data_IF_510779733703
#
_entry.id   IF_510779733703
#
_cell.length_a   1.000
_cell.length_b   1.000
_cell.length_c   1.000
_cell.angle_alpha   90.00
_cell.angle_beta   90.00
_cell.angle_gamma   90.00
#
_symmetry.space_group_name_H-M   'P 1'
#
loop_
_entity.id
_entity.type
_entity.pdbx_description
1 polymer ?
#
# COMPACT_ATOMS: atom_id res chain seq x y z
N UNK A 1 8.79 21.06 -9.47
CA UNK A 1 9.02 22.64 -9.56
C UNK A 1 8.80 22.91 -11.00
N UNK A 2 8.17 23.80 -11.21
CA UNK A 2 8.00 24.23 -12.46
C UNK A 2 9.04 25.15 -13.19
N UNK A 3 10.16 24.55 -14.36
CA UNK A 3 10.66 25.11 -15.18
C UNK A 3 10.45 25.74 -16.45
N UNK A 4 9.82 27.40 -16.46
CA UNK A 4 10.20 28.20 -17.43
C UNK A 4 11.51 28.92 -17.94
N UNK A 5 11.04 29.57 -19.14
CA UNK A 5 12.23 30.08 -19.60
C UNK A 5 13.61 29.77 -20.11
N UNK A 6 12.89 28.13 -20.77
CA UNK A 6 13.96 27.24 -21.42
C UNK A 6 14.43 27.75 -22.86
N UNK A 7 15.42 27.81 -23.46
CA UNK A 7 15.97 28.17 -24.62
C UNK A 7 17.01 26.63 -25.30
N UNK A 8 16.71 26.37 -26.26
CA UNK A 8 17.86 25.79 -27.14
C UNK A 8 19.05 26.17 -27.46
N UNK A 9 19.83 25.11 -27.82
CA UNK A 9 21.10 25.97 -28.51
C UNK A 9 21.09 26.97 -29.19
N UNK A 10 19.85 27.21 -29.94
CA UNK A 10 19.87 28.23 -31.35
C UNK A 10 19.33 29.53 -30.60
N UNK A 11 18.67 29.41 -29.43
CA UNK A 11 18.24 30.78 -28.43
C UNK A 11 16.62 30.72 -29.35
N UNK A 12 15.74 29.40 -29.26
CA UNK A 12 14.63 29.36 -29.53
C UNK A 12 13.84 28.59 -28.01
N UNK A 13 12.87 29.44 -28.36
CA UNK A 13 12.30 29.05 -26.76
C UNK A 13 10.91 27.78 -26.77
N UNK A 14 11.99 26.82 -25.27
CA UNK A 14 11.34 25.74 -25.34
C UNK A 14 10.10 25.67 -23.82
N UNK A 15 9.37 24.98 -24.38
CA UNK A 15 7.97 24.17 -23.51
C UNK A 15 8.56 24.26 -22.29
N UNK A 16 8.01 24.28 -21.18
CA UNK A 16 7.81 24.63 -20.04
C UNK A 16 8.03 23.21 -19.59
N UNK A 17 8.76 22.55 -18.50
CA UNK A 17 8.52 20.91 -17.80
C UNK A 17 8.27 21.23 -16.13
N UNK A 18 7.64 20.09 -15.80
CA UNK A 18 7.38 19.96 -14.74
C UNK A 18 8.59 19.02 -13.84
N UNK A 19 9.19 19.46 -12.87
CA UNK A 19 10.17 17.93 -12.56
C UNK A 19 9.46 17.76 -11.01
N UNK A 20 9.00 16.27 -11.29
CA UNK A 20 8.48 15.62 -10.38
C UNK A 20 8.87 15.01 -9.21
N UNK A 21 8.97 14.91 -8.32
CA UNK A 21 9.95 13.40 -7.19
C UNK A 21 9.27 12.03 -8.36
N UNK A 22 10.55 11.40 -8.09
CA UNK A 22 10.36 10.12 -8.87
C UNK A 22 9.94 9.32 -8.04
N UNK A 23 9.14 7.98 -8.10
CA UNK A 23 8.63 7.35 -7.05
C UNK A 23 9.07 5.79 -7.25
N UNK A 24 10.25 5.43 -6.41
CA UNK A 24 10.96 4.11 -6.66
C UNK A 24 9.93 3.04 -6.31
N UNK A 25 9.70 1.93 -7.25
CA UNK A 25 9.63 0.56 -7.07
C UNK A 25 7.47 0.84 -7.45
N UNK A 26 7.29 2.04 -8.05
CA UNK A 26 6.22 2.28 -8.46
C UNK A 26 5.93 1.34 -10.17
N UNK A 27 5.03 1.09 -10.06
CA UNK A 27 4.72 0.32 -11.78
C UNK A 27 3.04 0.99 -12.06
N UNK A 28 3.36 1.18 -13.24
CA UNK A 28 1.97 1.53 -14.00
C UNK A 28 1.05 0.21 -14.15
N UNK A 29 -0.35 0.33 -14.22
CA UNK A 29 -1.32 -1.12 -13.94
C UNK A 29 -0.90 -2.11 -15.03
N UNK A 30 -0.63 -1.41 -16.30
CA UNK A 30 -0.46 -2.31 -17.60
C UNK A 30 0.86 -3.71 -16.97
N UNK A 31 2.05 -3.13 -16.49
CA UNK A 31 3.07 -3.96 -15.57
C UNK A 31 2.73 -5.07 -14.49
N UNK A 32 1.57 -4.33 -14.24
CA UNK A 32 0.92 -5.45 -12.72
C UNK A 32 0.41 -6.08 -13.58
N UNK A 33 -0.66 -5.69 -13.99
CA UNK A 33 -2.07 -6.27 -14.67
C UNK A 33 -1.35 -7.49 -15.81
N UNK A 34 -0.11 -7.37 -16.54
CA UNK A 34 0.62 -8.29 -17.90
C UNK A 34 1.23 -9.23 -16.78
N UNK A 35 1.55 -9.46 -15.43
CA UNK A 35 2.78 -9.99 -14.36
C UNK A 35 1.71 -11.67 -14.39
N UNK A 36 2.49 -12.31 -13.91
CA UNK A 36 1.56 -13.65 -13.40
C UNK A 36 1.11 -13.05 -11.93
N UNK A 37 -0.32 -12.48 -12.11
CA UNK A 37 -1.26 -12.27 -11.01
C UNK A 37 -1.79 -13.24 -10.24
N UNK A 38 -2.53 -13.39 -9.09
CA UNK A 38 -3.42 -13.63 -8.18
C UNK A 38 -4.62 -13.06 -7.93
N UNK A 39 -5.42 -13.81 -8.08
CA UNK A 39 -6.66 -13.14 -7.91
C UNK A 39 -7.03 -12.04 -6.60
N UNK A 40 -6.15 -12.32 -5.92
CA UNK A 40 -5.57 -11.95 -4.49
C UNK A 40 -5.16 -10.41 -4.82
N UNK A 41 -3.88 -10.32 -6.05
CA UNK A 41 -3.14 -8.98 -6.42
C UNK A 41 -4.00 -8.19 -6.89
N UNK A 42 -4.98 -8.72 -7.58
CA UNK A 42 -6.25 -7.85 -8.46
C UNK A 42 -6.82 -7.37 -7.37
N UNK A 43 -7.57 -7.97 -6.56
CA UNK A 43 -8.48 -7.52 -5.13
C UNK A 43 -7.53 -6.28 -4.42
N UNK A 44 -6.43 -6.38 -4.30
CA UNK A 44 -5.49 -5.60 -3.53
C UNK A 44 -5.19 -4.71 -4.21
N UNK A 45 -4.64 -4.45 -5.61
CA UNK A 45 -4.82 -3.52 -6.47
C UNK A 45 -6.20 -2.32 -6.50
N UNK A 46 -7.24 -3.10 -6.49
CA UNK A 46 -9.04 -2.82 -6.65
C UNK A 46 -8.76 -1.75 -5.05
N UNK A 47 -8.63 -2.51 -4.22
CA UNK A 47 -8.76 -1.82 -2.73
C UNK A 47 -7.47 -0.51 -2.61
N UNK A 48 -6.57 -0.62 -3.30
CA UNK A 48 -5.71 0.53 -3.24
C UNK A 48 -6.18 1.78 -3.78
N UNK A 49 -7.12 1.32 -5.28
CA UNK A 49 -7.36 2.22 -5.81
C UNK A 49 -8.64 2.81 -5.36
N UNK A 50 -9.39 2.44 -5.01
CA UNK A 50 -10.54 3.16 -3.81
C UNK A 50 -10.42 3.29 -2.64
N UNK A 51 -9.40 3.14 -2.10
CA UNK A 51 -9.06 3.87 -1.05
C UNK A 51 -8.07 5.61 -1.27
N UNK A 52 -7.17 5.18 -2.91
CA UNK A 52 -6.87 6.68 -2.77
C UNK A 52 -8.06 7.21 -3.11
N UNK A 53 -8.92 7.09 -3.74
CA UNK A 53 -10.18 7.48 -4.28
C UNK A 53 -10.90 8.30 -2.84
N UNK A 54 -11.33 7.77 -1.83
CA UNK A 54 -11.51 8.25 -0.41
C UNK A 54 -10.53 9.15 0.29
N UNK A 55 -9.20 8.83 0.00
CA UNK A 55 -8.47 9.63 1.02
C UNK A 55 -8.21 11.57 0.44
N UNK A 56 -8.66 11.10 -0.97
CA UNK A 56 -8.64 12.31 -2.36
C UNK A 56 -10.03 12.98 -2.05
N UNK A 57 -11.34 12.71 -2.28
CA UNK A 57 -12.38 13.08 -1.29
C UNK A 57 -12.68 13.78 -0.08
N UNK A 58 -11.71 12.83 0.72
CA UNK A 58 -12.25 13.10 2.19
C UNK A 58 -10.86 14.53 2.73
N UNK A 59 -10.03 14.67 1.67
CA UNK A 59 -9.19 15.94 1.32
C UNK A 59 -9.79 17.52 0.77
N UNK A 60 -11.19 17.23 0.47
CA UNK A 60 -11.85 17.81 -0.58
C UNK A 60 -11.48 18.37 -2.17
N UNK A 61 -10.28 17.08 -2.21
CA UNK A 61 -9.85 16.91 -3.65
C UNK A 61 -10.97 15.89 -4.51
N UNK A 62 -11.34 16.87 -5.66
CA UNK A 62 -12.23 15.86 -7.09
C UNK A 62 -11.31 15.76 -7.90
N UNK A 63 -10.76 14.65 -8.58
CA UNK A 63 -10.07 14.00 -9.37
C UNK A 63 -10.06 15.03 -11.00
N UNK A 64 -11.60 14.19 -11.36
CA UNK A 64 -11.86 14.62 -12.85
C UNK A 64 -11.60 13.76 -13.71
N UNK A 65 -10.61 13.02 -13.52
CA UNK A 65 -9.71 12.12 -14.49
C UNK A 65 -9.02 11.06 -13.81
N UNK A 66 -9.93 9.90 -13.08
CA UNK A 66 -9.64 9.25 -12.66
C UNK A 66 -8.98 7.89 -13.77
N UNK A 67 -8.08 7.21 -13.08
CA UNK A 67 -8.00 6.03 -14.16
C UNK A 67 -6.76 5.27 -13.87
N UNK A 68 -6.77 4.06 -14.40
CA UNK A 68 -5.56 2.92 -14.17
C UNK A 68 -4.44 3.90 -15.12
N UNK A 69 -4.49 4.37 -15.74
CA UNK A 69 -3.11 5.26 -16.46
C UNK A 69 -2.56 6.32 -15.73
N UNK A 70 -3.42 6.92 -14.47
CA UNK A 70 -3.19 8.05 -13.57
C UNK A 70 -3.04 7.68 -12.55
N UNK A 71 -2.99 6.66 -12.32
CA UNK A 71 -2.49 5.51 -10.95
C UNK A 71 -1.00 4.94 -11.27
N UNK A 72 0.03 5.39 -10.43
CA UNK A 72 1.14 4.57 -10.16
C UNK A 72 0.81 3.34 -9.08
N UNK A 73 0.99 2.04 -9.18
CA UNK A 73 0.80 1.32 -7.73
C UNK A 73 2.61 1.10 -7.42
N UNK A 74 2.60 1.13 -6.01
CA UNK A 74 3.69 0.60 -5.26
C UNK A 74 2.81 -0.74 -4.86
N UNK A 75 3.93 -1.82 -4.41
CA UNK A 75 3.77 -3.23 -3.64
C UNK A 75 3.79 -2.40 -1.74
N UNK A 76 3.15 -3.13 -0.84
CA UNK A 76 2.85 -2.59 0.12
C UNK A 76 2.61 -4.17 1.07
N UNK A 77 3.80 -4.58 1.15
CA UNK A 77 3.76 -6.07 1.74
C UNK A 77 2.84 -6.64 1.06
N UNK A 78 1.51 -7.45 1.65
CA UNK A 78 1.03 -8.67 0.82
C UNK A 78 -0.02 -7.73 -0.22
N UNK A 79 -0.26 -5.99 0.28
CA UNK A 79 -1.16 -5.46 -0.93
C UNK A 79 -0.21 -4.43 -1.68
N UNK A 80 -1.11 -3.35 -1.94
CA UNK A 80 -0.85 -2.13 -2.95
C UNK A 80 -1.16 -1.11 -2.31
N UNK A 81 0.07 0.04 -2.32
CA UNK A 81 -0.49 1.55 -2.70
C UNK A 81 -0.66 2.31 -3.34
N UNK A 82 -1.51 2.66 -3.37
CA UNK A 82 -1.55 3.60 -5.21
C UNK A 82 -0.95 5.28 -4.85
N UNK A 83 -1.07 5.64 -6.13
CA UNK A 83 -0.49 7.17 -6.53
C UNK A 83 -1.44 7.84 -7.61
N UNK A 84 -1.68 9.09 -7.21
CA UNK A 84 -2.19 9.99 -8.19
C UNK A 84 -1.03 10.11 -8.88
N UNK A 85 -1.00 10.02 -10.06
CA UNK A 85 0.35 10.96 -10.63
C UNK A 85 0.24 12.03 -11.60
N UNK A 86 -1.34 11.94 -12.17
CA UNK A 86 -1.75 12.96 -12.90
C UNK A 86 -2.98 13.96 -12.07
N UNK A 87 -3.05 15.05 -12.05
CA UNK A 87 -3.87 15.80 -11.38
C UNK A 87 -4.08 17.45 -12.37
N UNK A 88 -4.04 17.19 -13.60
CA UNK A 88 -4.11 18.23 -14.38
C UNK A 88 -5.80 19.00 -13.94
N UNK A 89 -6.71 17.69 -14.04
CA UNK A 89 -7.76 17.92 -14.38
C UNK A 89 -8.54 17.94 -12.74
N UNK A 90 -7.52 18.53 -11.40
CA UNK A 90 -7.67 18.30 -10.48
C UNK A 90 -8.37 19.26 -9.72
N UNK A 91 -9.35 19.39 -8.63
CA UNK A 91 -9.48 20.87 -7.90
C UNK A 91 -10.33 20.69 -6.83
N UNK A 92 -9.57 21.62 -5.70
CA UNK A 92 -9.83 21.31 -4.41
C UNK A 92 -10.67 22.34 -4.08
N UNK A 93 -11.77 21.51 -3.06
CA UNK A 93 -12.99 22.11 -2.64
C UNK A 93 -12.88 22.22 -0.84
N UNK A 94 -13.50 22.98 -0.10
CA UNK A 94 -13.28 23.12 0.95
C UNK A 94 -13.84 21.62 1.18
N UNK A 95 -14.96 20.99 1.09
CA UNK A 95 -15.46 19.90 1.10
C UNK A 95 -16.29 19.70 0.10
N UNK A 96 -15.96 17.99 -0.52
CA UNK A 96 -17.14 17.69 -1.75
C UNK A 96 -18.10 17.46 -1.01
N UNK A 97 -19.34 18.07 -2.33
CA UNK A 97 -20.57 17.15 -2.32
C UNK A 97 -20.85 16.06 -2.84
N UNK A 98 -21.92 15.59 -2.18
CA UNK A 98 -21.67 14.03 -2.57
C UNK A 98 -22.20 13.71 -4.07
N UNK A 99 -22.54 14.79 -4.84
CA UNK A 99 -23.05 14.95 -6.10
C UNK A 99 -21.70 15.07 -7.04
N UNK A 100 -20.54 16.07 -6.35
CA UNK A 100 -19.12 15.74 -7.06
C UNK A 100 -18.88 14.41 -6.88
N UNK A 101 -18.64 14.43 -5.90
CA UNK A 101 -18.08 12.62 -5.87
C UNK A 101 -18.78 11.88 -6.89
N UNK A 102 -20.32 11.31 -6.68
CA UNK A 102 -20.59 10.90 -7.39
C UNK A 102 -20.26 10.81 -8.81
N UNK A 103 -19.85 11.92 -9.39
CA UNK A 103 -19.71 12.73 -10.79
C UNK A 103 -17.99 11.93 -10.82
N UNK A 104 -16.97 12.09 -10.01
CA UNK A 104 -16.06 11.51 -9.85
C UNK A 104 -15.77 9.99 -10.07
N UNK A 105 -17.09 9.51 -9.16
CA UNK A 105 -16.85 7.94 -9.14
C UNK A 105 -17.44 7.14 -10.83
N UNK A 106 -18.17 8.31 -11.71
CA UNK A 106 -18.63 7.59 -12.76
C UNK A 106 -17.65 7.90 -14.04
N UNK A 107 -17.12 8.77 -13.56
CA UNK A 107 -15.79 9.06 -14.72
C UNK A 107 -14.97 7.58 -14.14
N UNK A 108 -14.56 7.38 -12.68
CA UNK A 108 -13.40 6.47 -12.16
C UNK A 108 -13.66 4.72 -12.97
N UNK A 109 -15.48 5.21 -12.67
CA UNK A 109 -16.12 3.57 -13.41
C UNK A 109 -16.15 3.66 -14.74
N UNK A 110 -16.32 4.18 -15.65
CA UNK A 110 -16.07 4.23 -17.11
C UNK A 110 -14.49 4.21 -17.97
N UNK A 111 -13.70 5.26 -16.96
CA UNK A 111 -12.29 5.05 -17.54
C UNK A 111 -11.35 3.66 -16.89
N UNK A 112 -11.67 3.10 -15.73
CA UNK A 112 -11.05 1.96 -15.50
C UNK A 112 -11.40 0.68 -15.95
N UNK A 113 -13.23 0.74 -16.82
CA UNK A 113 -13.50 -0.48 -17.51
C UNK A 113 -13.04 -0.52 -18.69
N UNK A 114 -12.93 1.00 -19.67
CA UNK A 114 -12.25 1.20 -20.82
C UNK A 114 -11.11 0.26 -21.06
N UNK A 115 -9.66 0.91 -19.84
CA UNK A 115 -8.53 0.81 -19.84
C UNK A 115 -8.24 -0.73 -19.18
N UNK A 116 -9.46 -1.38 -18.44
CA UNK A 116 -9.75 -2.95 -18.82
C UNK A 116 -9.82 -3.17 -20.04
N UNK A 117 -10.36 -3.02 -20.51
CA UNK A 117 -10.84 -3.33 -22.17
C UNK A 117 -9.80 -3.30 -22.71
N UNK A 118 -9.01 -2.06 -23.01
CA UNK A 118 -7.87 -2.14 -24.11
C UNK A 118 -6.91 -3.17 -23.53
N UNK A 119 -6.82 -4.23 -21.79
CA UNK A 119 -5.70 -4.70 -21.94
C UNK A 119 -6.03 -6.14 -22.08
N UNK A 120 -7.71 -6.09 -21.77
CA UNK A 120 -8.19 -7.46 -22.77
C UNK A 120 -8.33 -7.84 -24.29
N UNK A 121 -8.58 -6.61 -25.38
CA UNK A 121 -8.20 -7.21 -26.48
C UNK A 121 -6.65 -7.22 -26.88
N UNK A 122 -5.34 -6.63 -26.10
CA UNK A 122 -3.94 -6.68 -26.51
C UNK A 122 -3.97 -8.10 -25.98
N UNK A 123 -4.45 -9.17 -25.11
CA UNK A 123 -4.48 -10.17 -25.05
C UNK A 123 -3.54 -10.39 -23.16
N UNK A 124 -3.46 -8.93 -22.90
CA UNK A 124 -2.20 -9.50 -21.38
C UNK A 124 -3.24 -8.97 -20.37
N UNK A 125 -4.38 -9.18 -20.43
CA UNK A 125 -5.04 -9.01 -19.20
C UNK A 125 -5.45 -10.37 -18.47
N UNK A 126 -5.76 -10.28 -17.13
CA UNK A 126 -5.63 -11.66 -17.11
C UNK A 126 -6.73 -12.60 -16.79
N UNK A 127 -6.68 -14.01 -17.71
CA UNK A 127 -7.98 -13.99 -18.13
C UNK A 127 -8.92 -14.56 -17.40
N UNK A 128 -10.16 -14.45 -17.80
CA UNK A 128 -11.25 -14.48 -17.13
C UNK A 128 -12.00 -13.14 -16.34
N UNK A 129 -10.77 -12.50 -16.27
CA UNK A 129 -11.22 -10.79 -16.01
C UNK A 129 -12.26 -9.92 -16.66
N UNK A 130 -13.66 -9.67 -16.21
CA UNK A 130 -14.52 -8.85 -16.61
C UNK A 130 -14.25 -7.34 -16.55
N UNK A 131 -13.92 -6.37 -17.50
CA UNK A 131 -13.23 -5.36 -17.04
C UNK A 131 -14.83 -4.08 -16.78
N UNK A 132 -15.57 -4.57 -16.95
CA UNK A 132 -16.98 -3.58 -16.27
C UNK A 132 -17.21 -4.28 -15.07
N UNK A 133 -16.87 -5.89 -14.46
CA UNK A 133 -17.58 -6.50 -13.31
C UNK A 133 -15.91 -5.83 -12.25
N UNK A 134 -14.97 -5.35 -12.87
CA UNK A 134 -13.64 -5.23 -12.05
C UNK A 134 -13.90 -3.78 -11.38
N UNK A 135 -14.09 -2.94 -12.59
CA UNK A 135 -14.65 -1.56 -12.50
C UNK A 135 -15.87 -1.49 -11.13
N UNK A 136 -16.60 -2.02 -11.52
CA UNK A 136 -17.79 -2.42 -10.39
C UNK A 136 -17.23 -2.39 -9.10
N UNK A 137 -16.61 -3.34 -8.77
CA UNK A 137 -15.85 -3.91 -7.53
C UNK A 137 -14.72 -2.40 -7.29
N UNK A 138 -14.46 -1.93 -7.91
CA UNK A 138 -13.75 -0.61 -7.43
C UNK A 138 -14.55 0.08 -6.95
N UNK A 139 -15.78 0.37 -7.40
CA UNK A 139 -17.12 1.32 -6.83
C UNK A 139 -17.64 1.01 -5.53
N UNK A 140 -18.11 -0.03 -5.59
CA UNK A 140 -18.17 -1.03 -4.41
C UNK A 140 -17.46 -1.12 -3.49
N UNK A 141 -16.02 -1.14 -3.78
CA UNK A 141 -15.14 -0.99 -2.64
C UNK A 141 -14.60 0.83 -1.87
N UNK A 142 -15.06 1.64 -3.05
CA UNK A 142 -14.88 3.28 -2.30
C UNK A 142 -16.21 3.38 -1.82
N UNK A 143 -17.33 2.79 -1.93
CA UNK A 143 -18.54 3.01 -1.34
C UNK A 143 -18.32 2.52 0.12
N UNK A 144 -18.07 1.34 0.32
CA UNK A 144 -17.86 0.83 1.64
C UNK A 144 -16.94 1.49 2.70
N UNK A 145 -15.97 1.87 2.05
CA UNK A 145 -14.78 2.43 2.54
C UNK A 145 -14.88 3.71 3.31
N UNK A 146 -16.05 4.72 2.40
CA UNK A 146 -16.53 5.91 2.40
C UNK A 146 -17.31 5.42 3.72
N UNK A 147 -18.33 4.74 3.46
CA UNK A 147 -19.52 4.60 4.65
C UNK A 147 -18.86 4.37 5.66
N UNK A 148 -17.34 3.38 5.58
CA UNK A 148 -17.48 3.10 7.04
C UNK A 148 -16.25 4.02 7.57
N UNK A 149 -15.81 5.47 7.32
CA UNK A 149 -15.26 6.64 7.29
C UNK A 149 -15.63 7.40 8.16
N UNK A 150 -17.30 7.50 7.28
CA UNK A 150 -17.95 8.79 7.22
C UNK A 150 -19.57 8.54 9.05
N UNK A 151 -19.32 7.20 9.02
CA UNK A 151 -20.61 6.86 10.05
C UNK A 151 -20.28 5.64 10.89
N UNK A 152 -19.88 6.16 12.36
CA UNK A 152 -19.26 5.43 12.92
C UNK A 152 -20.18 4.18 13.10
N UNK A 153 -20.10 3.10 13.79
CA UNK A 153 -20.35 2.01 14.04
C UNK A 153 -20.75 1.75 15.23
N UNK A 154 -22.09 1.83 15.88
CA UNK A 154 -22.23 1.77 17.34
C UNK A 154 -22.84 0.34 17.43
N UNK A 155 -21.93 -0.68 18.59
CA UNK A 155 -21.62 -1.85 18.36
C UNK A 155 -22.20 -2.35 19.86
N UNK A 156 -22.79 -3.54 20.40
CA UNK A 156 -22.92 -3.55 21.53
C UNK A 156 -21.30 -4.32 22.23
N UNK A 157 -20.77 -3.90 23.16
CA UNK A 157 -19.87 -4.05 23.59
C UNK A 157 -19.56 -6.06 24.08
N UNK A 158 -20.70 -6.59 24.19
CA UNK A 158 -20.86 -7.98 24.60
C UNK A 158 -20.95 -8.86 23.65
N UNK A 159 -21.44 -8.59 22.43
CA UNK A 159 -21.11 -8.98 21.34
C UNK A 159 -19.72 -9.13 20.40
N UNK A 160 -19.33 -10.57 21.58
CA UNK A 160 -18.49 -10.51 20.95
C UNK A 160 -17.76 -10.86 19.09
N UNK A 161 -18.83 -11.26 18.98
CA UNK A 161 -18.84 -11.60 17.03
C UNK A 161 -19.12 -10.44 16.57
N UNK A 162 -20.13 -9.29 16.29
CA UNK A 162 -20.03 -8.37 15.98
C UNK A 162 -18.81 -7.21 15.98
N UNK A 163 -18.43 -7.11 17.39
CA UNK A 163 -16.89 -6.32 17.59
C UNK A 163 -15.88 -7.15 16.77
N UNK A 164 -15.75 -8.70 16.39
CA UNK A 164 -14.99 -9.30 15.87
C UNK A 164 -14.75 -8.68 14.04
N UNK A 165 -16.28 -9.39 13.80
CA UNK A 165 -16.54 -8.80 12.28
C UNK A 165 -16.32 -7.25 12.27
N UNK A 166 -16.44 -6.10 13.18
CA UNK A 166 -16.22 -5.16 12.61
C UNK A 166 -14.54 -4.61 11.94
N UNK A 167 -13.69 -5.25 13.04
CA UNK A 167 -11.82 -5.39 13.14
C UNK A 167 -12.02 -6.08 11.88
N UNK A 168 -12.34 -7.05 11.44
CA UNK A 168 -12.00 -7.63 10.19
C UNK A 168 -12.41 -6.82 9.33
N UNK A 169 -13.32 -6.41 8.81
CA UNK A 169 -13.88 -5.50 8.32
C UNK A 169 -12.95 -4.10 7.86
N UNK A 170 -12.52 -3.37 9.02
CA UNK A 170 -11.34 -2.69 8.78
C UNK A 170 -9.79 -3.38 8.53
N UNK A 171 -9.45 -4.21 8.90
CA UNK A 171 -8.36 -5.19 8.51
C UNK A 171 -8.71 -5.16 7.04
N UNK A 172 -9.79 -5.76 6.35
CA UNK A 172 -9.94 -5.94 4.85
C UNK A 172 -9.87 -4.76 4.48
N UNK A 173 -10.31 -3.80 4.78
CA UNK A 173 -10.56 -2.18 4.21
C UNK A 173 -9.24 -1.59 4.47
N UNK A 174 -8.13 -2.42 4.76
CA UNK A 174 -6.41 -1.78 5.08
C UNK A 174 -6.08 -0.68 6.71
N UNK A 175 -7.35 -0.72 7.12
CA UNK A 175 -7.10 0.25 8.10
C UNK A 175 -6.31 -0.71 9.73
N UNK A 176 -5.67 0.10 10.15
CA UNK A 176 -5.25 -0.62 11.58
C UNK A 176 -6.14 -0.50 12.84
N UNK A 177 -6.57 -2.14 12.92
CA UNK A 177 -7.21 -2.39 13.98
C UNK A 177 -7.31 -1.81 15.51
N UNK A 178 -6.29 -1.83 15.86
CA UNK A 178 -5.34 -0.93 17.00
C UNK A 178 -6.15 0.15 17.30
N UNK A 179 -6.65 1.19 16.20
CA UNK A 179 -6.94 2.44 15.96
C UNK A 179 -8.07 2.74 15.81
N UNK A 180 -9.32 2.18 16.85
CA UNK A 180 -10.46 2.50 17.40
C UNK A 180 -10.67 3.11 18.52
N UNK A 181 -11.17 4.44 17.99
CA UNK A 181 -11.76 5.03 19.62
C UNK A 181 -13.00 4.26 20.04
N UNK A 182 -13.11 3.94 21.42
CA UNK A 182 -13.68 3.13 22.39
C UNK A 182 -14.36 4.38 23.31
N UNK A 183 -15.74 4.55 22.87
CA UNK A 183 -16.27 5.48 23.76
C UNK A 183 -17.43 4.64 24.68
N UNK A 184 -17.76 5.13 25.60
CA UNK A 184 -18.96 4.15 26.68
C UNK A 184 -19.75 5.15 26.54
N UNK A 185 -21.31 5.18 26.04
CA UNK A 185 -22.18 6.55 26.31
C UNK A 185 -22.49 5.74 27.69
N UNK A 186 -22.87 6.93 28.55
CA UNK A 186 -23.03 7.09 30.20
C UNK A 186 -24.14 6.33 30.01
N UNK A 187 -25.45 6.14 29.65
CA UNK A 187 -26.45 5.35 30.01
C UNK A 187 -26.96 3.82 29.55
N UNK A 188 -26.08 3.82 27.84
CA UNK A 188 -26.16 2.16 27.44
C UNK A 188 -24.97 2.10 27.26
N UNK A 189 -24.27 1.11 27.86
CA UNK A 189 -22.92 0.62 27.58
C UNK A 189 -23.11 -0.15 25.90
N UNK A 190 -22.74 0.87 25.01
CA UNK A 190 -22.65 1.08 23.12
C UNK A 190 -21.39 1.48 23.55
N UNK A 191 -20.40 0.46 22.27
CA UNK A 191 -19.24 0.94 22.38
C UNK A 191 -18.81 1.32 21.03
N UNK A 192 -19.34 2.92 20.76
CA UNK A 192 -19.04 3.63 19.26
C UNK A 192 -17.64 2.71 18.59
N UNK A 193 -17.45 1.90 17.82
CA UNK A 193 -16.50 2.40 16.83
C UNK A 193 -16.45 2.98 16.02
N UNK A 194 -15.26 3.71 16.29
CA UNK A 194 -15.31 4.62 14.76
C UNK A 194 -14.10 4.30 14.55
N UNK A 195 -13.59 3.69 12.90
CA UNK A 195 -12.64 3.69 12.59
C UNK A 195 -11.67 5.27 12.45
N UNK A 196 -10.36 5.33 13.12
CA UNK A 196 -9.93 6.19 12.40
C UNK A 196 -9.27 6.29 11.06
N UNK A 197 -9.68 7.08 10.54
CA UNK A 197 -8.65 7.39 9.32
C UNK A 197 -7.49 7.62 9.94
N UNK A 198 -6.58 6.51 10.07
CA UNK A 198 -4.73 6.33 10.78
C UNK A 198 -4.22 7.74 10.04
N UNK A 199 -3.89 9.07 11.12
CA UNK A 199 -3.54 9.54 10.54
C UNK A 199 -2.59 9.48 9.50
N UNK A 200 -2.04 9.89 7.92
CA UNK A 200 -1.80 8.72 6.83
C UNK A 200 -0.22 8.88 7.02
N UNK A 201 0.03 7.51 7.51
CA UNK A 201 1.35 6.80 7.94
C UNK A 201 1.59 7.08 9.41
N UNK A 202 0.52 6.45 10.20
CA UNK A 202 0.48 6.13 11.35
C UNK A 202 1.99 5.27 11.63
N UNK A 203 2.10 4.25 11.21
CA UNK A 203 3.08 3.18 11.51
C UNK A 203 4.08 3.35 10.60
N UNK A 204 4.14 4.00 9.80
CA UNK A 204 5.56 4.66 8.66
C UNK A 204 6.10 5.09 9.57
N UNK A 205 5.60 6.27 9.81
CA UNK A 205 5.69 7.40 10.98
C UNK A 205 6.78 7.19 12.23
N UNK A 206 6.47 6.58 12.78
CA UNK A 206 6.51 5.62 14.54
C UNK A 206 8.05 4.51 13.36
N UNK A 207 8.00 4.06 12.16
CA UNK A 207 8.88 3.46 11.65
C UNK A 207 9.90 4.05 11.25
N UNK A 208 9.70 5.00 10.85
CA UNK A 208 10.58 6.54 10.25
C UNK A 208 11.72 6.79 11.74
N UNK A 209 11.01 7.24 12.60
CA UNK A 209 11.05 8.22 13.98
C UNK A 209 11.92 6.75 14.60
N UNK A 210 11.71 5.90 14.71
CA UNK A 210 12.08 4.61 15.37
C UNK A 210 13.62 3.78 14.82
N UNK A 211 13.72 3.98 13.64
CA UNK A 211 14.60 2.78 12.64
C UNK A 211 15.06 4.09 11.55
N UNK A 212 14.27 5.01 10.97
CA UNK A 212 14.83 5.78 10.01
C UNK A 212 14.27 5.32 8.46
N UNK A 213 13.68 3.56 8.79
CA UNK A 213 13.09 3.44 6.99
C UNK A 213 12.20 4.12 6.24
N UNK A 214 12.18 4.61 5.42
CA UNK A 214 10.67 4.96 4.33
C UNK A 214 10.32 3.54 4.12
N UNK A 215 8.81 3.74 4.75
CA UNK A 215 8.36 2.23 3.82
C UNK A 215 6.65 2.28 3.65
N UNK A 216 5.82 1.70 2.86
CA UNK A 216 4.59 1.93 2.86
C UNK A 216 4.22 1.06 3.92
N UNK A 217 2.57 1.59 4.69
CA UNK A 217 1.55 1.05 5.47
C UNK A 217 2.28 -0.13 6.45
N UNK A 218 1.55 -1.23 5.44
CA UNK A 218 1.31 -2.45 5.59
C UNK A 218 3.04 -3.15 5.75
N UNK A 219 3.94 -2.66 5.00
CA UNK A 219 5.61 -2.61 5.01
C UNK A 219 5.78 -2.54 6.81
N UNK A 220 5.34 -1.05 6.68
CA UNK A 220 6.01 -0.68 8.23
C UNK A 220 5.71 -1.23 9.30
N UNK A 221 4.05 -1.39 9.53
CA UNK A 221 3.31 -2.67 10.37
C UNK A 221 3.88 -4.08 10.18
N UNK A 222 4.28 -4.90 9.15
CA UNK A 222 5.08 -6.01 9.26
C UNK A 222 6.44 -6.04 9.39
N UNK A 223 6.90 -4.92 9.57
CA UNK A 223 8.60 -4.62 10.52
C UNK A 223 8.27 -4.55 11.32
N UNK A 224 7.23 -3.36 11.96
CA UNK A 224 7.49 -3.22 13.59
C UNK A 224 6.58 -4.54 14.29
N UNK A 225 5.94 -5.19 13.87
CA UNK A 225 5.44 -6.63 14.22
C UNK A 225 6.60 -7.61 14.21
N UNK A 226 7.41 -7.29 13.41
CA UNK A 226 9.34 -8.34 13.57
C UNK A 226 9.44 -8.02 14.71
N UNK A 227 9.58 -6.77 14.63
CA UNK A 227 10.44 -6.00 15.57
C UNK A 227 10.00 -6.13 16.98
N UNK A 228 8.84 -5.72 17.21
CA UNK A 228 8.06 -6.33 18.87
C UNK A 228 7.82 -7.62 19.01
N UNK A 229 7.78 -8.74 18.40
CA UNK A 229 8.79 -9.84 18.39
C UNK A 229 9.86 -10.75 19.20
N UNK A 230 10.97 -9.65 18.44
CA UNK A 230 12.41 -9.91 18.65
C UNK A 230 12.35 -9.28 20.18
N UNK A 231 12.12 -8.04 20.31
CA UNK A 231 12.07 -7.42 21.97
C UNK A 231 11.40 -8.14 23.15
N UNK A 232 10.08 -8.61 22.38
CA UNK A 232 9.62 -9.81 23.36
C UNK A 232 10.59 -10.91 23.69
N UNK A 233 11.03 -11.40 23.17
CA UNK A 233 12.07 -12.60 23.45
C UNK A 233 13.37 -12.27 23.87
N UNK A 234 13.76 -11.28 23.97
CA UNK A 234 14.88 -10.79 24.53
C UNK A 234 14.74 -9.87 25.71
N UNK A 235 14.79 -10.75 26.44
CA UNK A 235 14.69 -10.24 28.12
C UNK A 235 15.59 -9.48 28.58
N UNK A 236 16.81 -9.80 27.86
CA UNK A 236 18.00 -8.98 28.69
C UNK A 236 18.51 -8.04 27.44
N UNK A 237 17.74 -7.27 26.91
CA UNK A 237 18.34 -6.33 26.43
C UNK A 237 17.73 -4.42 27.15
N UNK A 238 18.35 -3.57 26.69
CA UNK A 238 18.04 -2.01 27.23
C UNK A 238 16.62 -2.09 27.17
N UNK A 239 16.16 -0.92 28.26
CA UNK A 239 14.77 -0.72 28.30
C UNK A 239 14.51 0.52 27.55
N UNK A 240 15.85 0.98 26.62
CA UNK A 240 15.76 2.03 25.54
C UNK A 240 15.28 1.61 24.26
N UNK A 241 14.22 1.31 24.21
CA UNK A 241 13.61 1.11 22.48
C UNK A 241 14.28 1.35 21.55
N UNK A 242 15.00 2.75 21.37
CA UNK A 242 15.97 3.12 20.34
C UNK A 242 17.19 2.47 20.43
N UNK A 243 17.50 1.91 21.04
CA UNK A 243 18.77 1.04 21.22
C UNK A 243 18.61 -0.34 20.67
N UNK A 244 17.20 -0.74 21.25
CA UNK A 244 16.98 -2.39 20.77
C UNK A 244 16.88 -1.87 19.36
N UNK A 245 16.16 -1.34 18.81
CA UNK A 245 15.80 -1.04 17.49
C UNK A 245 17.10 -0.84 16.67
N UNK A 246 17.62 -0.43 16.90
CA UNK A 246 19.12 -0.24 16.29
C UNK A 246 19.97 -1.68 16.60
N UNK A 247 19.68 -2.21 17.44
CA UNK A 247 20.45 -3.49 17.29
C UNK A 247 19.66 -4.47 16.76
N UNK A 248 18.13 -4.90 16.41
CA UNK A 248 17.39 -5.54 15.74
C UNK A 248 17.94 -4.73 14.13
N UNK A 249 18.40 -3.42 14.31
CA UNK A 249 17.95 -3.45 12.45
C UNK A 249 19.25 -3.83 12.36
N UNK A 250 20.78 -3.95 13.39
CA UNK A 250 22.40 -3.92 12.62
C UNK A 250 22.27 -5.61 12.30
N UNK A 251 21.50 -6.40 13.76
CA UNK A 251 21.25 -8.19 14.04
C UNK A 251 20.34 -9.04 12.62
N UNK A 252 19.24 -7.88 11.86
CA UNK A 252 18.42 -8.91 11.69
C UNK A 252 17.66 -8.16 10.22
N UNK A 253 17.69 -6.87 10.59
CA UNK A 253 17.05 -6.35 9.66
C UNK A 253 17.97 -6.17 8.12
N UNK A 254 19.44 -5.34 8.13
CA UNK A 254 20.48 -5.23 7.76
C UNK A 254 20.81 -6.36 6.60
N UNK A 255 20.98 -7.54 7.63
CA UNK A 255 22.03 -9.01 7.00
C UNK A 255 21.13 -9.41 5.90
N UNK A 256 19.60 -9.11 6.05
CA UNK A 256 18.93 -9.87 4.90
C UNK A 256 18.76 -8.84 3.92
N UNK A 257 18.71 -7.57 3.95
CA UNK A 257 18.94 -6.48 3.01
C UNK A 257 19.65 -6.50 1.96
N UNK A 258 21.32 -6.58 3.13
CA UNK A 258 22.73 -6.15 2.32
C UNK A 258 22.82 -8.19 1.74
N UNK A 259 22.14 -9.04 2.02
CA UNK A 259 22.76 -10.06 1.74
C UNK A 259 22.37 -9.87 -0.05
N UNK A 260 21.53 -9.30 -0.79
CA UNK A 260 21.35 -9.51 -1.82
C UNK A 260 22.06 -8.92 -3.37
N UNK A 261 22.47 -10.35 -3.98
CA UNK A 261 23.79 -10.14 -4.74
C UNK A 261 23.86 -8.79 -5.93
N UNK A 262 24.96 -8.15 -5.96
CA UNK A 262 24.99 -7.14 -6.90
C UNK A 262 24.30 -6.79 -8.00
N UNK A 263 23.90 -8.45 -8.80
CA UNK A 263 22.93 -8.15 -10.26
C UNK A 263 21.56 -8.41 -9.80
N UNK A 264 21.10 -8.18 -8.74
CA UNK A 264 20.03 -7.70 -7.91
C UNK A 264 19.45 -7.57 -7.53
N UNK A 265 20.43 -6.19 -6.80
CA UNK A 265 20.14 -4.89 -6.37
C UNK A 265 18.79 -4.24 -7.33
N UNK A 266 18.06 -3.60 -6.57
CA UNK A 266 16.81 -2.36 -7.25
C UNK A 266 15.47 -3.48 -7.66
N UNK A 267 15.77 -4.79 -7.86
CA UNK A 267 14.58 -5.63 -8.16
C UNK A 267 13.36 -5.84 -7.13
N UNK A 268 13.45 -5.48 -5.83
CA UNK A 268 12.88 -5.33 -5.27
C UNK A 268 13.29 -4.09 -3.82
N UNK A 269 12.03 -3.50 -3.35
CA UNK A 269 12.11 -2.29 -2.33
C UNK A 269 12.99 -3.22 -1.14
N UNK A 270 13.91 -2.66 -0.11
CA UNK A 270 14.81 -3.00 0.98
C UNK A 270 13.29 -3.59 1.83
N UNK A 271 12.10 -3.17 2.06
CA UNK A 271 11.14 -3.50 3.12
C UNK A 271 9.78 -4.52 2.57
N UNK A 272 10.17 -3.99 0.86
CA UNK A 272 9.27 -5.11 0.51
C UNK A 272 9.96 -6.68 0.47
N UNK A 273 11.37 -6.72 0.12
CA UNK A 273 12.13 -7.52 0.19
C UNK A 273 12.23 -8.33 1.96
N UNK A 274 12.30 -7.76 2.83
CA UNK A 274 12.29 -8.02 4.31
C UNK A 274 11.52 -8.63 4.16
N UNK A 275 9.95 -8.27 4.25
CA UNK A 275 8.70 -8.59 4.07
C UNK A 275 7.91 -9.99 3.49
N UNK A 276 8.93 -10.17 2.34
CA UNK A 276 8.67 -11.08 1.62
C UNK A 276 9.58 -12.68 1.98
N UNK A 277 10.88 -12.48 2.51
CA UNK A 277 11.72 -13.03 2.91
C UNK A 277 10.92 -13.88 4.17
N UNK A 278 10.24 -13.16 5.18
CA UNK A 278 9.64 -13.41 6.53
C UNK A 278 8.47 -14.40 6.51
N UNK A 279 7.90 -13.91 4.89
CA UNK A 279 5.97 -14.78 4.37
C UNK A 279 7.33 -16.22 3.60
N UNK A 280 8.07 -16.10 2.95
CA UNK A 280 9.32 -17.69 2.89
C UNK A 280 9.58 -18.22 3.67
N UNK A 281 10.21 -17.78 4.62
CA UNK A 281 10.45 -18.58 5.76
C UNK A 281 9.28 -19.39 6.36
N UNK A 282 7.65 -18.53 6.37
CA UNK A 282 6.43 -19.36 7.02
C UNK A 282 6.18 -20.33 5.90
N UNK A 283 6.44 -20.20 5.02
CA UNK A 283 5.87 -21.48 4.17
C UNK A 283 7.23 -22.69 4.42
N UNK A 284 8.41 -22.24 4.17
CA UNK A 284 9.71 -22.87 4.34
C UNK A 284 9.49 -23.84 5.71
N UNK A 285 8.95 -23.27 6.66
CA UNK A 285 8.69 -23.84 8.54
C UNK A 285 7.92 -24.42 7.84
N UNK A 286 6.41 -24.35 7.77
CA UNK A 286 4.90 -24.93 7.53
C UNK A 286 5.57 -26.17 6.65
N UNK A 287 6.37 -26.16 5.56
CA UNK A 287 6.73 -27.45 4.84
C UNK A 287 7.68 -28.53 5.40
N UNK A 288 8.69 -27.58 6.42
CA UNK A 288 9.86 -28.60 6.98
C UNK A 288 9.08 -28.82 8.32
N UNK A 289 7.95 -28.39 8.68
CA UNK A 289 7.29 -28.83 10.27
C UNK A 289 8.16 -28.44 11.39
N UNK A 290 9.43 -27.70 11.32
CA UNK A 290 10.01 -26.49 12.10
C UNK A 290 10.43 -25.13 11.20
N UNK A 291 10.78 -24.49 12.73
CA UNK A 291 11.40 -23.02 11.86
C UNK A 291 12.70 -23.67 11.45
N UNK A 292 12.87 -22.99 10.13
CA UNK A 292 14.06 -23.12 9.19
C UNK A 292 15.15 -21.65 9.42
N UNK A 293 14.67 -21.27 10.52
CA UNK A 293 15.59 -19.68 10.46
C UNK A 293 15.36 -19.05 9.47
N UNK A 294 16.22 -17.27 9.87
CA UNK A 294 15.72 -16.39 8.82
C UNK A 294 17.04 -15.97 8.01
N UNK A 295 18.08 -17.10 7.82
CA UNK A 295 18.97 -16.85 7.40
C UNK A 295 18.82 -17.65 5.98
N UNK A 296 18.18 -18.73 6.50
CA UNK A 296 18.21 -20.30 5.40
C UNK A 296 17.30 -19.89 4.53
N UNK A 297 16.11 -19.01 5.40
CA UNK A 297 14.82 -18.46 4.12
C UNK A 297 15.33 -17.54 3.09
N UNK A 298 16.13 -16.58 3.63
CA UNK A 298 17.06 -15.36 2.78
C UNK A 298 17.58 -16.04 1.65
N UNK A 299 18.41 -16.78 1.68
CA UNK A 299 18.43 -17.54 0.98
C UNK A 299 18.45 -18.34 -0.08
N UNK A 300 17.19 -19.08 0.27
CA UNK A 300 16.30 -19.69 -0.57
C UNK A 300 15.52 -18.71 -1.23
N UNK A 301 15.27 -17.71 -0.46
CA UNK A 301 14.42 -16.25 -1.39
C UNK A 301 15.27 -15.81 -2.67
N UNK A 302 16.34 -15.27 -2.08
CA UNK A 302 17.52 -14.66 -3.08
C UNK A 302 17.62 -16.06 -4.50
N UNK A 303 17.70 -17.47 -4.24
CA UNK A 303 18.08 -17.93 -5.19
C UNK A 303 16.71 -18.24 -6.11
N UNK A 304 15.16 -18.61 -5.45
CA UNK A 304 14.51 -19.18 -5.75
C UNK A 304 13.15 -18.00 -6.79
N UNK A 305 13.32 -16.50 -5.63
CA UNK A 305 12.19 -16.01 -6.07
C UNK A 305 12.96 -14.31 -6.54
N UNK A 306 13.70 -13.92 -5.89
CA UNK A 306 14.34 -12.63 -6.32
C UNK A 306 15.04 -12.82 -7.97
N UNK A 307 15.62 -13.52 -8.43
CA UNK A 307 15.57 -13.55 -9.71
C UNK A 307 14.39 -13.33 -11.11
N UNK A 308 13.34 -13.56 -10.35
CA UNK A 308 12.19 -13.78 -11.18
C UNK A 308 11.67 -12.23 -10.99
N UNK A 309 11.64 -11.58 -9.67
CA UNK A 309 10.81 -10.31 -9.58
C UNK A 309 11.43 -9.21 -10.42
N UNK A 310 10.22 -8.45 -10.82
CA UNK A 310 10.47 -7.14 -12.01
C UNK A 310 10.24 -5.71 -11.23
N UNK A 311 10.01 -5.92 -10.28
CA UNK A 311 9.55 -4.53 -9.13
C UNK A 311 10.61 -3.58 -9.58
N UNK A 312 11.12 -2.77 -10.25
CA UNK A 312 12.48 -2.36 -10.44
C UNK A 312 12.25 -1.22 -9.83
N UNK A 313 12.85 -0.55 -8.88
CA UNK A 313 12.69 0.66 -8.86
C UNK A 313 13.68 2.06 -9.23
N UNK A 314 14.68 1.05 -9.87
CA UNK A 314 15.96 1.24 -10.51
C UNK A 314 16.81 3.16 -10.14
N UNK A 315 18.09 2.29 -9.40
CA UNK A 315 19.28 2.66 -9.87
C UNK A 315 19.71 2.35 -10.45
N UNK A 316 20.36 2.11 -11.68
CA UNK A 316 21.09 1.34 -12.41
C UNK A 316 22.30 2.92 -12.58
N UNK A 317 23.11 2.39 -11.18
CA UNK A 317 24.39 3.22 -11.12
C UNK A 317 25.54 2.74 -12.05
N UNK A 318 25.98 2.59 -12.99
CA UNK A 318 27.06 2.53 -13.83
C UNK A 318 28.19 3.17 -13.66
#
# INVERSE_FOLDING_TARGET
AVVEGRIDLNGNELPCVLATRFLPYSLPYRVVLSGALSPHDILNMANALALLLVRLHLLGFWWGDCSLSNTLFRRDAEGFAAYLVDAETGEFQKSLSDGQREHDLEIAHFNVAAELEDLALSGVLYPGMDPVRASDAVMKRYRRLWAALRDPQSLDPTDRRAVERAMRQLHDLGFAVEEVSIAIDGDNKVLKFQPKLVAAGYHTNRLRELMGLETEELQAKRILASFDRYRARESNLSTNENEVAFIWLTEVFNPIVNSVPPQLLGRVEPAQLFHEVLEHRWYLSEAAGHDVGLDFACESYISGVLPYRRDSGIELVE
#
